data_IF_661786607439
#
_entry.id   IF_661786607439
#
_cell.length_a   1.000
_cell.length_b   1.000
_cell.length_c   1.000
_cell.angle_alpha   90.00
_cell.angle_beta   90.00
_cell.angle_gamma   90.00
#
_symmetry.space_group_name_H-M   'P 1'
#
loop_
_entity.id
_entity.type
_entity.pdbx_description
1 polymer ?
#
# COMPACT_ATOMS: atom_id res chain seq x y z
N UNK A 1 11.02 -12.14 10.61
CA UNK A 1 10.68 -11.31 11.61
C UNK A 1 10.02 -10.33 10.90
N UNK A 2 8.43 -9.72 10.71
CA UNK A 2 8.44 -9.08 10.10
C UNK A 2 8.58 -7.82 10.14
N UNK A 3 9.25 -6.70 9.49
CA UNK A 3 9.47 -5.66 9.15
C UNK A 3 9.49 -5.04 7.86
N UNK A 4 8.06 -4.33 7.85
CA UNK A 4 8.26 -3.78 6.55
C UNK A 4 9.25 -3.11 5.45
N UNK A 5 10.16 -2.34 6.42
CA UNK A 5 11.48 -1.64 5.87
C UNK A 5 11.74 -2.61 4.95
N UNK A 6 11.71 -1.87 3.70
CA UNK A 6 12.52 -2.38 2.04
C UNK A 6 11.74 -2.96 1.18
N UNK A 7 12.41 -3.72 -0.18
CA UNK A 7 11.82 -3.15 -1.70
C UNK A 7 10.40 -4.40 -1.33
N UNK A 8 9.30 -4.34 -1.64
CA UNK A 8 8.14 -5.49 -1.98
C UNK A 8 8.02 -5.45 -3.81
N UNK A 9 7.54 -6.66 -3.92
CA UNK A 9 7.01 -6.59 -5.10
C UNK A 9 5.15 -7.87 -5.22
N UNK A 10 4.62 -6.90 -5.98
CA UNK A 10 3.13 -8.01 -5.74
C UNK A 10 2.99 -8.60 -6.96
N UNK A 11 1.87 -9.33 -7.38
CA UNK A 11 1.96 -10.59 -8.36
C UNK A 11 1.31 -9.93 -9.72
N UNK A 12 1.39 -8.16 -9.43
CA UNK A 12 0.76 -7.89 -10.84
C UNK A 12 1.79 -6.87 -10.84
N UNK A 13 3.05 -7.04 -10.44
CA UNK A 13 4.29 -6.71 -10.77
C UNK A 13 3.97 -5.01 -10.61
N UNK A 14 3.75 -4.40 -9.42
CA UNK A 14 3.90 -3.13 -8.35
C UNK A 14 4.88 -3.12 -7.59
N UNK A 15 5.65 -2.61 -7.32
CA UNK A 15 6.64 -2.11 -6.59
C UNK A 15 6.52 -1.29 -5.31
N UNK A 16 6.79 -1.51 -4.07
CA UNK A 16 6.74 -0.62 -2.80
C UNK A 16 7.86 -0.64 -2.03
N UNK A 17 8.69 0.49 -1.93
CA UNK A 17 9.61 0.55 -1.39
C UNK A 17 9.37 1.21 0.50
N UNK A 18 9.55 0.57 1.23
CA UNK A 18 9.55 1.40 2.59
C UNK A 18 11.21 1.71 2.93
N UNK A 19 10.80 2.88 3.50
CA UNK A 19 12.33 3.55 4.12
C UNK A 19 12.52 3.02 5.23
N UNK A 20 12.00 3.42 6.18
CA UNK A 20 11.99 3.02 7.98
C UNK A 20 10.65 2.88 8.84
N UNK A 21 10.86 2.07 9.56
CA UNK A 21 9.52 1.75 10.51
C UNK A 21 10.51 2.52 11.80
N UNK A 22 9.84 3.50 12.34
CA UNK A 22 9.90 3.83 13.70
C UNK A 22 9.81 3.17 14.63
N UNK A 23 10.01 3.54 15.92
CA UNK A 23 9.54 3.05 17.45
C UNK A 23 7.83 2.97 17.68
N UNK A 24 7.20 3.64 16.71
CA UNK A 24 5.77 3.68 17.46
C UNK A 24 5.17 2.95 16.08
N UNK A 25 5.56 2.29 15.31
CA UNK A 25 5.26 1.21 14.23
C UNK A 25 5.26 2.28 12.56
N UNK A 26 5.40 3.70 12.54
CA UNK A 26 5.04 4.22 11.65
C UNK A 26 5.91 4.20 10.35
N UNK A 27 5.54 4.42 9.14
CA UNK A 27 6.42 4.56 8.48
C UNK A 27 6.25 5.01 6.77
N UNK A 28 6.83 5.71 6.13
CA UNK A 28 6.84 6.24 4.58
C UNK A 28 7.52 5.80 3.87
N UNK A 29 7.09 5.78 2.51
CA UNK A 29 7.95 5.11 1.25
C UNK A 29 7.10 5.35 -0.24
N UNK A 30 7.83 4.74 -0.96
CA UNK A 30 6.79 5.08 -2.57
C UNK A 30 6.31 3.58 -3.03
N UNK A 31 5.16 4.08 -3.79
CA UNK A 31 4.74 2.90 -4.38
C UNK A 31 4.68 3.23 -5.61
N UNK A 32 5.09 1.78 -6.67
CA UNK A 32 5.15 1.83 -8.33
C UNK A 32 4.28 0.89 -8.81
N UNK A 33 3.10 1.35 -9.21
CA UNK A 33 1.92 0.87 -9.84
C UNK A 33 2.21 0.00 -11.05
N UNK A 34 2.49 -1.17 -11.47
CA UNK A 34 2.72 -1.40 -12.88
C UNK A 34 0.75 -1.35 -13.40
N UNK A 35 0.55 -1.13 -13.05
CA UNK A 35 -1.36 -0.64 -13.58
C UNK A 35 -1.98 0.51 -12.92
N UNK A 36 -2.90 0.99 -14.40
CA UNK A 36 -3.49 2.07 -13.75
C UNK A 36 -4.78 2.16 -14.86
N UNK A 37 -5.78 3.08 -14.41
CA UNK A 37 -7.01 3.06 -15.53
C UNK A 37 -6.76 4.85 -15.42
N UNK A 38 -6.16 5.40 -14.67
CA UNK A 38 -5.67 6.76 -15.14
C UNK A 38 -5.00 6.64 -17.11
N UNK A 39 -5.83 7.76 -17.54
CA UNK A 39 -5.25 8.45 -18.82
C UNK A 39 -3.99 8.98 -18.63
N UNK A 40 -3.63 8.89 -17.89
CA UNK A 40 -1.79 9.58 -17.82
C UNK A 40 -0.74 8.30 -17.24
N UNK A 41 0.53 8.93 -17.81
CA UNK A 41 1.27 7.90 -17.48
C UNK A 41 2.04 7.67 -16.03
N UNK A 42 2.26 6.73 -15.86
CA UNK A 42 1.78 5.86 -14.53
C UNK A 42 3.45 7.02 -13.68
N UNK A 43 3.36 7.69 -12.30
CA UNK A 43 4.72 8.12 -11.85
C UNK A 43 4.55 7.25 -10.84
N UNK A 44 5.84 7.17 -9.81
CA UNK A 44 6.13 6.80 -8.41
C UNK A 44 5.18 7.55 -7.62
N UNK A 45 4.40 7.18 -6.57
CA UNK A 45 3.68 8.32 -5.40
C UNK A 45 4.12 7.92 -3.91
N UNK A 46 4.28 8.71 -3.14
CA UNK A 46 4.08 8.67 -1.84
C UNK A 46 3.70 7.61 -1.01
N UNK A 47 3.93 7.09 -0.15
CA UNK A 47 2.99 6.13 0.81
C UNK A 47 3.49 6.11 2.45
N UNK A 48 2.09 6.44 3.38
CA UNK A 48 2.62 6.96 4.50
C UNK A 48 1.62 5.40 5.47
N UNK A 49 1.88 4.69 6.65
CA UNK A 49 1.17 4.14 7.07
C UNK A 49 1.90 3.52 8.42
N UNK A 50 1.26 2.36 9.46
CA UNK A 50 1.75 1.99 10.22
C UNK A 50 1.73 0.65 10.54
N UNK A 51 2.58 -0.24 11.46
CA UNK A 51 2.54 -1.34 11.43
C UNK A 51 2.67 -1.45 13.02
N UNK A 52 1.86 -2.75 13.59
CA UNK A 52 2.05 -3.92 14.55
C UNK A 52 3.36 -3.49 15.18
N UNK A 53 4.50 -3.41 16.30
CA UNK A 53 5.10 -3.67 16.66
C UNK A 53 5.04 -5.25 17.65
N UNK A 54 4.78 -6.14 17.13
CA UNK A 54 4.14 -7.35 17.66
C UNK A 54 5.40 -8.37 17.80
N UNK A 55 5.69 -9.08 19.39
CA UNK A 55 7.16 -9.53 19.42
C UNK A 55 7.56 -10.96 18.40
N UNK A 56 5.85 -11.59 18.12
CA UNK A 56 6.00 -12.69 17.30
C UNK A 56 6.18 -12.58 15.47
N UNK A 57 6.74 -11.46 15.22
CA UNK A 57 6.93 -10.66 14.01
C UNK A 57 5.65 -11.21 12.79
N UNK A 58 4.54 -10.84 13.41
CA UNK A 58 3.19 -11.28 12.50
C UNK A 58 2.54 -10.16 12.39
N UNK A 59 2.87 -9.18 12.29
CA UNK A 59 2.27 -7.24 12.56
C UNK A 59 1.65 -7.58 11.28
N UNK A 60 -0.07 -6.87 11.76
CA UNK A 60 -0.69 -6.37 10.85
C UNK A 60 -0.48 -5.07 10.48
N UNK A 61 -0.83 -4.14 9.59
CA UNK A 61 -0.72 -2.78 9.00
C UNK A 61 -1.44 -2.33 8.05
N UNK A 62 -1.23 -1.09 7.90
CA UNK A 62 -2.09 -0.25 6.81
C UNK A 62 -1.76 1.05 6.25
N UNK A 63 -1.61 1.40 5.16
CA UNK A 63 -0.78 2.32 4.48
C UNK A 63 -1.86 2.86 3.53
N UNK A 64 -1.93 4.47 3.08
CA UNK A 64 -2.19 4.94 1.75
C UNK A 64 -1.21 5.64 1.17
N UNK A 65 -1.49 5.68 -0.16
CA UNK A 65 -0.87 5.82 -1.75
C UNK A 65 -1.94 6.84 -1.90
N UNK A 66 -1.09 8.14 -1.90
CA UNK A 66 -1.28 9.22 -2.88
C UNK A 66 -0.68 9.45 -4.26
N UNK A 67 -2.19 9.59 -5.38
CA UNK A 67 -1.49 9.35 -6.43
C UNK A 67 -1.94 10.47 -7.18
N UNK A 68 -1.72 11.70 -6.53
CA UNK A 68 -1.29 12.91 -6.57
C UNK A 68 -0.36 13.02 -7.75
N UNK A 69 0.84 12.66 -8.10
CA UNK A 69 1.50 12.70 -9.41
C UNK A 69 0.96 12.16 -10.63
N UNK A 70 -0.05 11.47 -10.99
CA UNK A 70 -1.01 10.97 -12.52
C UNK A 70 -2.06 11.01 -11.93
N UNK A 71 -3.17 10.64 -11.01
CA UNK A 71 -4.12 10.56 -10.93
C UNK A 71 -5.05 11.35 -9.54
N UNK A 72 -6.01 11.78 -9.65
CA UNK A 72 -6.60 12.26 -8.35
C UNK A 72 -7.43 11.38 -7.38
N UNK A 73 -7.06 10.12 -7.59
CA UNK A 73 -7.79 9.30 -6.68
C UNK A 73 -6.66 8.96 -5.52
N UNK A 74 -6.85 8.17 -4.09
CA UNK A 74 -6.24 7.81 -3.56
C UNK A 74 -6.66 5.71 -2.98
N UNK A 75 -5.51 5.51 -2.74
CA UNK A 75 -5.83 3.90 -2.74
C UNK A 75 -4.78 3.45 -1.11
N UNK A 76 -6.11 2.87 -0.39
CA UNK A 76 -5.98 2.27 1.25
C UNK A 76 -5.57 0.70 1.17
N UNK A 77 -4.64 0.43 1.62
CA UNK A 77 -4.07 -1.14 1.92
C UNK A 77 -4.10 -1.63 3.36
N UNK A 78 -4.61 -2.96 3.81
CA UNK A 78 -4.56 -3.28 5.20
C UNK A 78 -3.69 -5.17 4.84
N UNK A 79 -3.38 -5.10 5.61
CA UNK A 79 -3.09 -6.42 5.45
C UNK A 79 -2.36 -7.06 7.27
N UNK A 80 -1.71 -8.04 6.89
CA UNK A 80 -0.87 -9.17 7.47
C UNK A 80 0.13 -9.38 7.15
N UNK A 81 1.58 -9.67 7.57
CA UNK A 81 2.66 -10.04 7.49
C UNK A 81 2.94 -11.43 7.59
N UNK A 82 3.58 -12.62 6.92
CA UNK A 82 3.48 -14.07 7.11
C UNK A 82 4.71 -14.24 6.79
N UNK A 83 5.39 -15.37 7.07
CA UNK A 83 6.51 -15.91 6.91
C UNK A 83 5.36 -17.66 6.46
N UNK A 84 6.06 -17.75 4.68
CA UNK A 84 5.55 -19.10 4.46
C UNK A 84 6.37 -20.43 4.69
N UNK A 85 5.97 -21.33 4.35
CA UNK A 85 7.10 -22.43 4.49
C UNK A 85 8.16 -22.85 4.08
N UNK A 86 8.55 -21.92 3.32
CA UNK A 86 9.72 -21.82 2.38
C UNK A 86 10.74 -20.68 3.41
N UNK A 87 10.16 -20.03 4.22
CA UNK A 87 11.31 -18.98 4.92
C UNK A 87 10.90 -17.71 4.54
N UNK A 88 10.14 -17.58 3.28
CA UNK A 88 9.83 -16.21 2.43
C UNK A 88 8.67 -15.40 3.56
N UNK A 89 9.02 -13.82 3.44
CA UNK A 89 7.89 -12.85 4.17
C UNK A 89 7.01 -12.90 2.91
N UNK A 90 5.78 -12.59 3.36
CA UNK A 90 4.41 -12.62 2.30
C UNK A 90 3.89 -11.72 3.27
N UNK A 91 3.31 -10.90 1.83
CA UNK A 91 2.10 -9.64 2.57
C UNK A 91 0.95 -9.95 2.21
N UNK A 92 0.19 -10.22 2.96
CA UNK A 92 -1.51 -10.85 2.24
C UNK A 92 -2.44 -9.74 2.60
N UNK A 93 -2.05 -9.06 2.03
CA UNK A 93 -3.30 -7.30 1.53
C UNK A 93 -4.72 -7.43 1.12
N UNK A 94 -5.55 -6.67 1.48
CA UNK A 94 -6.88 -5.83 0.74
C UNK A 94 -6.38 -4.77 0.68
N UNK A 95 -7.15 -3.90 0.15
CA UNK A 95 -7.18 -2.65 -1.11
C UNK A 95 -8.49 -2.17 -1.30
N UNK A 96 -8.47 -0.91 -0.94
CA UNK A 96 -9.55 -0.26 -1.44
C UNK A 96 -9.33 1.02 -2.33
N UNK A 97 -9.67 1.62 -3.65
CA UNK A 97 -9.09 2.20 -4.55
C UNK A 97 -10.51 3.41 -4.42
N UNK A 98 -10.17 4.65 -3.95
CA UNK A 98 -10.93 5.55 -4.25
C UNK A 98 -10.73 6.54 -4.92
N UNK A 99 -11.86 6.69 -6.15
CA UNK A 99 -12.16 7.73 -7.11
C UNK A 99 -12.15 8.94 -6.35
N UNK A 100 -11.98 10.12 -7.43
CA UNK A 100 -12.55 11.26 -7.07
C UNK A 100 -14.02 11.33 -8.02
N UNK A 101 -14.68 11.99 -7.02
CA UNK A 101 -16.09 12.03 -8.14
C UNK A 101 -16.74 14.09 -7.66
N UNK A 102 -17.26 14.08 -8.84
CA UNK A 102 -17.96 15.39 -8.62
C UNK A 102 -18.61 15.80 -7.92
N UNK A 103 -19.76 14.86 -7.12
CA UNK A 103 -20.76 15.59 -6.29
C UNK A 103 -20.71 13.91 -5.16
N UNK A 104 -22.10 13.94 -4.32
CA UNK A 104 -22.11 12.48 -3.78
C UNK A 104 -23.34 11.80 -4.35
N UNK A 105 -24.03 12.21 -5.01
CA UNK A 105 -24.92 11.66 -6.09
C UNK A 105 -24.28 10.39 -6.76
N UNK A 106 -23.30 10.15 -7.39
CA UNK A 106 -21.80 9.65 -8.01
C UNK A 106 -20.83 8.90 -6.85
N UNK A 107 -21.06 8.98 -5.34
CA UNK A 107 -20.43 7.96 -4.60
C UNK A 107 -20.26 7.15 -4.58
N UNK A 108 -21.58 6.35 -5.09
CA UNK A 108 -22.04 4.91 -4.83
C UNK A 108 -20.78 3.69 -5.85
N UNK A 109 -20.24 4.70 -7.17
CA UNK A 109 -19.11 3.98 -8.19
C UNK A 109 -17.88 4.74 -7.61
N UNK A 110 -17.55 5.27 -6.43
CA UNK A 110 -16.36 5.42 -6.68
C UNK A 110 -15.39 5.03 -5.91
N UNK A 111 -15.38 4.01 -5.07
CA UNK A 111 -14.68 2.35 -4.61
C UNK A 111 -14.61 1.49 -5.01
N UNK A 112 -13.53 1.05 -5.75
CA UNK A 112 -13.45 -0.12 -6.29
C UNK A 112 -12.65 -1.50 -4.97
#
# INVERSE_FOLDING_TARGET
QCNLAGLWKNDLGSTMQVHNVDNEGNFSGTYHTAVSSAKQPIQPSPLRGSQHLDEDGKCTFGFVVNWKSFSDSTTVFVGQCFVDDKEREVLQTAWLLRDKVDGVDSNWKATK
#
